data_IF_988813496912
#
_entry.id   IF_988813496912
#
_cell.length_a   1.000
_cell.length_b   1.000
_cell.length_c   1.000
_cell.angle_alpha   90.00
_cell.angle_beta   90.00
_cell.angle_gamma   90.00
#
_symmetry.space_group_name_H-M   'P 1'
#
loop_
_entity.id
_entity.type
_entity.pdbx_description
1 polymer ?
#
# COMPACT_ATOMS: atom_id res chain seq x y z
N UNK A 1 -1.43 -0.73 -8.59
CA UNK A 1 -0.99 -2.12 -9.12
C UNK A 1 -0.74 -2.54 -10.63
N UNK A 2 0.03 -2.69 -10.95
CA UNK A 2 0.28 -2.97 -12.67
C UNK A 2 0.95 -4.22 -12.68
N UNK A 3 0.78 -5.07 -13.98
CA UNK A 3 1.56 -5.87 -14.01
C UNK A 3 2.97 -6.15 -14.67
N UNK A 4 3.49 -6.53 -14.93
CA UNK A 4 4.92 -7.09 -16.31
C UNK A 4 4.59 -5.78 -17.06
N UNK A 5 3.62 -5.83 -18.00
CA UNK A 5 3.37 -4.92 -18.98
C UNK A 5 3.42 -3.57 -19.25
N UNK A 6 2.88 -2.79 -17.52
CA UNK A 6 2.65 -1.77 -17.59
C UNK A 6 0.70 -1.61 -17.17
N UNK A 7 -0.07 -2.86 -17.78
CA UNK A 7 -0.97 -2.48 -17.61
C UNK A 7 -2.11 -2.57 -16.57
N UNK A 8 -2.83 -1.76 -15.77
CA UNK A 8 -3.02 -1.35 -14.44
C UNK A 8 -3.75 -2.44 -14.81
N UNK A 9 -4.29 -2.90 -13.27
CA UNK A 9 -4.68 -3.96 -12.38
C UNK A 9 -5.77 -3.82 -11.30
N UNK A 10 -5.07 -3.11 -10.41
CA UNK A 10 -5.81 -2.38 -8.96
C UNK A 10 -5.69 -1.20 -8.30
N UNK A 11 -5.91 -0.79 -7.29
CA UNK A 11 -5.61 0.36 -6.61
C UNK A 11 -5.88 0.28 -5.22
N UNK A 12 -5.11 0.69 -3.81
CA UNK A 12 -5.81 0.42 -2.77
C UNK A 12 -6.40 1.56 -2.33
N UNK A 13 -7.83 1.17 -1.93
CA UNK A 13 -8.76 2.41 -1.20
C UNK A 13 -8.02 2.53 -0.19
N UNK A 14 -7.34 4.34 0.41
CA UNK A 14 -7.63 4.88 1.77
C UNK A 14 -7.96 5.41 2.39
N UNK A 15 -9.30 5.72 1.51
CA UNK A 15 -10.26 6.94 1.90
C UNK A 15 -10.94 6.90 3.32
N UNK A 16 -10.58 6.08 3.61
CA UNK A 16 -11.56 5.35 5.52
C UNK A 16 -10.38 5.88 6.46
N UNK A 17 -9.04 5.52 5.67
CA UNK A 17 -8.01 5.79 6.61
C UNK A 17 -6.52 6.55 5.72
N UNK A 18 -6.84 7.86 5.42
CA UNK A 18 -5.68 8.77 4.18
C UNK A 18 -4.51 8.44 5.04
N UNK A 19 -3.86 8.70 3.93
CA UNK A 19 -2.57 8.79 4.30
C UNK A 19 -1.69 10.12 4.07
N UNK A 20 -0.66 10.10 4.77
CA UNK A 20 -0.32 11.71 5.48
C UNK A 20 1.23 11.16 5.64
N UNK A 21 1.79 12.01 4.66
CA UNK A 21 2.92 11.94 4.38
C UNK A 21 4.49 10.65 3.88
N UNK A 22 3.57 9.60 3.73
CA UNK A 22 4.34 8.34 3.30
C UNK A 22 5.69 8.08 2.83
N UNK A 23 6.58 7.52 3.59
CA UNK A 23 7.69 7.57 3.22
C UNK A 23 8.56 6.16 2.60
N UNK A 24 8.14 5.65 2.78
CA UNK A 24 8.74 3.81 2.24
C UNK A 24 7.64 3.11 1.90
N UNK A 25 7.34 1.63 1.65
CA UNK A 25 6.42 0.70 1.48
C UNK A 25 7.43 -0.41 1.27
N UNK A 26 6.99 -1.59 2.05
CA UNK A 26 7.87 -2.94 1.50
C UNK A 26 6.56 -4.21 1.46
N UNK A 27 7.06 -5.23 0.84
CA UNK A 27 5.77 -6.43 0.12
C UNK A 27 6.23 -7.40 1.31
N UNK A 28 4.79 -8.24 1.84
CA UNK A 28 5.46 -9.42 2.51
C UNK A 28 5.09 -11.03 1.95
N UNK A 29 5.74 -11.50 2.44
CA UNK A 29 5.47 -12.90 1.78
C UNK A 29 3.78 -13.85 1.86
N UNK A 30 2.99 -12.54 2.22
CA UNK A 30 1.71 -13.21 2.95
C UNK A 30 0.69 -12.04 1.83
N UNK A 31 0.91 -11.50 1.20
CA UNK A 31 0.32 -10.35 0.85
C UNK A 31 -0.17 -9.19 1.28
N UNK A 32 1.06 -8.53 1.69
CA UNK A 32 0.40 -7.49 2.41
C UNK A 32 1.28 -6.19 1.83
N UNK A 33 0.88 -4.90 1.60
CA UNK A 33 1.83 -4.11 0.97
C UNK A 33 1.97 -2.95 2.72
N UNK A 34 2.98 -2.86 3.21
CA UNK A 34 2.98 -2.50 4.80
C UNK A 34 3.41 -0.81 4.10
N UNK A 35 2.79 0.42 4.59
CA UNK A 35 3.29 1.31 4.16
C UNK A 35 4.26 2.15 5.68
N UNK A 36 5.24 2.72 5.54
CA UNK A 36 5.26 3.92 6.64
C UNK A 36 4.73 4.99 6.63
N UNK A 37 3.49 5.47 6.86
CA UNK A 37 2.60 6.71 7.30
C UNK A 37 3.33 7.66 8.41
N UNK A 38 4.41 8.57 7.62
CA UNK A 38 5.42 8.83 8.71
C UNK A 38 4.43 10.28 9.53
N UNK A 39 3.55 10.88 8.62
CA UNK A 39 3.03 11.89 9.13
C UNK A 39 1.68 11.27 10.24
N UNK A 40 1.31 10.57 10.13
CA UNK A 40 0.54 9.27 11.09
C UNK A 40 0.89 8.98 11.84
N UNK A 41 2.81 8.94 11.80
CA UNK A 41 3.25 8.22 13.24
C UNK A 41 3.20 6.66 13.14
N UNK A 42 2.85 6.24 11.64
CA UNK A 42 1.97 4.81 12.26
C UNK A 42 2.53 3.53 10.97
N UNK A 43 2.71 2.65 10.70
CA UNK A 43 2.31 1.86 9.86
C UNK A 43 1.25 1.23 9.47
N UNK A 44 1.15 1.38 8.09
CA UNK A 44 -0.45 0.93 7.73
C UNK A 44 -0.85 -0.29 6.98
N UNK A 45 -1.41 -1.36 6.69
CA UNK A 45 -0.99 -2.51 6.16
C UNK A 45 -2.32 -2.81 5.19
N UNK A 46 -1.77 -3.04 4.10
CA UNK A 46 -3.16 -3.44 3.44
C UNK A 46 -2.88 -4.58 2.59
N UNK A 47 -3.80 -5.84 2.23
CA UNK A 47 -3.62 -6.56 1.12
C UNK A 47 -3.60 -6.45 -0.40
N UNK A 48 -3.04 -6.74 -1.05
CA UNK A 48 -2.85 -7.14 -2.44
C UNK A 48 -3.67 -7.83 -3.15
N UNK A 49 -3.12 -9.08 -2.47
CA UNK A 49 -3.58 -10.31 -3.28
C UNK A 49 -5.18 -10.66 -2.64
N UNK A 50 -6.13 -10.26 -3.95
CA UNK A 50 -7.23 -11.31 -3.90
C UNK A 50 -7.07 -12.36 -5.54
#
# INVERSE_FOLDING_TARGET
VFDGSGSFLSYINTAADPLYGPQGLALTSDGHVVVADSGNHCFKVYRYLQ
#
